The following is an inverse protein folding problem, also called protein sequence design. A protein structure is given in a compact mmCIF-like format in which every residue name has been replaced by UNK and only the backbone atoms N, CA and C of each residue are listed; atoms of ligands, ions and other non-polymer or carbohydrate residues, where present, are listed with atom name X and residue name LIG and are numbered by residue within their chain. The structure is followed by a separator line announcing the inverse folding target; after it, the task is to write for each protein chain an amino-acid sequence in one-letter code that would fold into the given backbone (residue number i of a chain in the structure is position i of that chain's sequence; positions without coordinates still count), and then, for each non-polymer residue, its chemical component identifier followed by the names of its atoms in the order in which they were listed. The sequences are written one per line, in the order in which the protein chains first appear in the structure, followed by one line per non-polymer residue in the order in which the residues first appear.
data_IF_827481754185
#
_entry.id   IF_827481754185
#
_cell.length_a   1.000
_cell.length_b   1.000
_cell.length_c   1.000
_cell.angle_alpha   90.00
_cell.angle_beta   90.00
_cell.angle_gamma   90.00
#
_symmetry.space_group_name_H-M   'P 1'
#
loop_
_entity.id
_entity.type
_entity.pdbx_description
1 polymer ?
#
# COMPACT_ATOMS: atom_id res chain seq x y z
N UNK A 1 50.23 14.07 -41.83
CA UNK A 1 48.59 13.96 -41.45
C UNK A 1 48.10 12.51 -40.91
N UNK A 2 48.63 11.87 -41.18
CA UNK A 2 49.21 10.50 -40.29
C UNK A 2 48.75 10.70 -38.85
N UNK A 3 49.68 10.72 -38.12
CA UNK A 3 49.64 10.96 -37.19
C UNK A 3 48.60 11.49 -36.11
N UNK A 4 47.74 12.67 -36.71
CA UNK A 4 45.98 13.59 -36.21
C UNK A 4 45.20 12.49 -36.26
N UNK A 5 45.52 11.52 -37.39
CA UNK A 5 44.02 11.04 -37.79
C UNK A 5 44.36 10.02 -36.72
N UNK A 6 45.28 8.96 -35.96
CA UNK A 6 45.49 7.89 -35.52
C UNK A 6 44.78 8.23 -33.86
N UNK A 7 45.76 9.71 -33.30
CA UNK A 7 44.83 10.18 -32.55
C UNK A 7 43.59 10.31 -32.18
N UNK A 8 43.06 10.97 -33.33
CA UNK A 8 41.32 11.25 -33.23
C UNK A 8 40.34 9.90 -33.10
N UNK A 9 41.03 9.24 -33.86
CA UNK A 9 40.14 7.29 -33.76
C UNK A 9 40.37 6.44 -32.67
N UNK A 10 41.70 7.00 -31.47
CA UNK A 10 41.82 6.65 -30.88
C UNK A 10 40.74 7.02 -29.48
N UNK A 11 40.89 8.19 -29.32
CA UNK A 11 39.52 9.11 -28.79
C UNK A 11 38.52 8.87 -29.39
N UNK A 12 37.68 8.02 -30.20
CA UNK A 12 36.92 8.21 -30.69
C UNK A 12 36.79 6.50 -30.35
N UNK A 13 37.63 6.14 -30.11
CA UNK A 13 37.16 4.05 -29.56
C UNK A 13 37.19 4.27 -28.30
N UNK A 14 37.73 5.18 -27.76
CA UNK A 14 38.13 5.29 -25.76
C UNK A 14 36.55 5.80 -25.84
N UNK A 15 36.28 6.82 -25.96
CA UNK A 15 34.93 7.38 -25.78
C UNK A 15 33.59 6.50 -26.46
N UNK A 16 33.44 5.57 -27.33
CA UNK A 16 32.73 4.27 -27.56
C UNK A 16 32.94 2.95 -26.37
N UNK A 17 34.02 2.97 -25.51
CA UNK A 17 34.00 2.05 -25.11
C UNK A 17 33.91 2.45 -22.91
N UNK A 18 33.84 3.53 -23.09
CA UNK A 18 33.01 4.58 -22.16
C UNK A 18 30.77 4.37 -21.84
N UNK A 19 31.02 3.52 -23.34
CA UNK A 19 29.43 3.68 -22.96
C UNK A 19 28.47 5.02 -22.99
N UNK A 20 28.50 5.93 -23.85
CA UNK A 20 28.15 7.16 -23.77
C UNK A 20 26.59 7.19 -23.68
N UNK A 21 25.86 7.78 -23.09
CA UNK A 21 24.02 7.63 -23.02
C UNK A 21 23.77 8.98 -23.03
N UNK A 22 22.63 9.27 -24.25
CA UNK A 22 22.10 9.78 -24.12
C UNK A 22 20.76 9.99 -24.07
N UNK A 23 20.18 11.31 -23.18
CA UNK A 23 18.72 11.20 -22.96
C UNK A 23 17.86 11.61 -23.98
N UNK A 24 16.43 11.30 -24.48
CA UNK A 24 15.97 11.46 -24.93
C UNK A 24 14.73 11.66 -24.31
N UNK A 25 14.05 13.14 -24.49
CA UNK A 25 12.50 13.57 -23.81
C UNK A 25 11.52 13.31 -25.40
N UNK A 26 10.34 12.61 -25.01
CA UNK A 26 9.16 12.72 -25.80
C UNK A 26 8.00 12.94 -24.85
N UNK A 27 7.22 14.03 -25.78
CA UNK A 27 5.94 14.03 -25.43
C UNK A 27 5.22 13.68 -25.77
N UNK A 28 4.59 12.80 -25.71
CA UNK A 28 3.53 11.73 -26.51
C UNK A 28 2.09 11.92 -25.46
N UNK A 29 0.81 12.12 -26.29
CA UNK A 29 -0.50 11.73 -26.05
C UNK A 29 -0.14 9.94 -26.01
N UNK A 30 0.21 9.46 -24.96
CA UNK A 30 0.46 8.07 -24.81
C UNK A 30 -1.39 7.65 -24.17
N UNK A 31 -1.61 6.20 -24.19
CA UNK A 31 -2.89 6.26 -23.28
C UNK A 31 -2.67 6.23 -22.13
N UNK A 32 -2.88 7.65 -21.57
CA UNK A 32 -3.00 7.23 -19.81
C UNK A 32 -3.66 6.62 -19.10
N UNK A 33 -2.85 5.26 -18.56
CA UNK A 33 -3.81 4.34 -17.77
C UNK A 33 -3.90 4.95 -15.92
N UNK A 34 -4.95 5.18 -15.77
CA UNK A 34 -5.49 5.12 -14.07
C UNK A 34 -4.46 4.10 -13.46
N UNK A 35 -3.47 5.16 -12.66
CA UNK A 35 -2.77 4.28 -11.48
C UNK A 35 -3.64 3.46 -10.39
N UNK A 36 -3.24 2.98 -9.99
CA UNK A 36 -3.74 2.20 -8.62
C UNK A 36 -3.51 3.14 -7.04
N UNK A 37 -4.71 3.32 -6.08
CA UNK A 37 -4.70 4.26 -5.52
C UNK A 37 -4.56 3.37 -4.42
N UNK A 38 -3.90 3.65 -3.32
CA UNK A 38 -3.45 2.98 -2.52
C UNK A 38 -3.95 4.02 -1.08
N UNK A 39 -4.84 3.80 -0.20
CA UNK A 39 -5.39 4.43 0.77
C UNK A 39 -5.65 3.97 2.46
N UNK A 40 -4.36 4.28 3.39
CA UNK A 40 -4.75 3.65 4.59
C UNK A 40 -4.77 4.81 5.35
N UNK A 41 -5.92 4.16 6.60
CA UNK A 41 -5.98 5.07 7.32
C UNK A 41 -4.56 5.50 8.36
N UNK A 42 -5.19 6.66 8.93
CA UNK A 42 -3.96 7.25 10.09
C UNK A 42 -4.38 6.59 11.28
N UNK A 43 -5.68 6.82 11.62
CA UNK A 43 -5.74 6.01 12.56
C UNK A 43 -6.98 4.64 12.12
N UNK A 44 -5.99 3.38 12.21
CA UNK A 44 -6.38 2.05 11.82
C UNK A 44 -7.59 1.35 12.95
N UNK A 45 -7.24 2.01 14.55
CA UNK A 45 -7.97 1.29 15.39
C UNK A 45 -8.95 2.91 15.68
N UNK A 46 -9.93 2.89 16.34
CA UNK A 46 -10.52 3.67 17.39
C UNK A 46 -10.91 2.80 18.76
N UNK A 47 -10.99 3.63 19.74
CA UNK A 47 -11.96 2.82 20.97
C UNK A 47 -13.03 2.38 20.86
N UNK A 48 -13.69 3.04 19.69
CA UNK A 48 -15.16 2.77 19.32
C UNK A 48 -15.60 1.20 18.87
N UNK A 49 -14.29 1.32 17.70
CA UNK A 49 -13.97 -0.34 17.28
C UNK A 49 -13.59 -0.77 17.83
N UNK A 50 -13.27 -1.03 18.91
CA UNK A 50 -12.92 -2.49 19.73
C UNK A 50 -13.80 -3.06 20.46
N UNK A 51 -13.70 -4.25 19.86
CA UNK A 51 -15.15 -5.13 20.40
C UNK A 51 -15.04 -5.42 22.21
N UNK A 52 -16.01 -5.91 22.61
CA UNK A 52 -15.95 -6.29 24.12
C UNK A 52 -15.26 -7.55 24.34
N UNK A 53 -14.28 -7.63 23.92
CA UNK A 53 -13.42 -9.02 24.35
C UNK A 53 -12.46 -8.48 25.35
N UNK A 54 -12.56 -9.32 26.58
CA UNK A 54 -12.06 -8.56 28.23
C UNK A 54 -10.53 -8.79 27.56
N UNK A 55 -10.25 -9.80 26.74
CA UNK A 55 -8.50 -10.33 26.67
C UNK A 55 -7.94 -9.16 26.35
N UNK A 56 -8.71 -8.60 25.37
CA UNK A 56 -7.81 -7.53 24.46
C UNK A 56 -7.70 -6.38 25.11
N UNK A 57 -8.90 -5.97 26.03
CA UNK A 57 -8.60 -4.40 26.48
C UNK A 57 -7.67 -4.72 28.10
N UNK A 58 -8.26 -6.28 28.60
CA UNK A 58 -6.72 -6.76 29.16
C UNK A 58 -5.56 -6.31 29.15
N UNK A 59 -4.52 -7.06 27.85
CA UNK A 59 -3.52 -6.67 27.22
C UNK A 59 -3.00 -5.41 26.88
N UNK A 60 -3.89 -4.47 26.55
CA UNK A 60 -3.53 -3.16 26.43
C UNK A 60 -3.62 -2.43 27.83
N UNK A 61 -4.47 -2.62 28.99
CA UNK A 61 -4.28 -2.11 30.02
C UNK A 61 -2.81 -2.37 30.93
N UNK A 62 -2.84 -3.67 30.56
CA UNK A 62 -1.24 -4.41 31.03
C UNK A 62 -0.53 -4.18 30.86
N UNK A 63 -0.03 -3.51 29.14
CA UNK A 63 1.29 -3.00 28.76
C UNK A 63 1.55 -1.89 28.76
N UNK A 64 0.06 -0.78 28.67
CA UNK A 64 0.12 0.42 29.35
C UNK A 64 1.27 0.89 30.95
N UNK A 65 0.33 -0.24 31.67
CA UNK A 65 0.93 -0.31 33.02
C UNK A 65 2.54 -0.57 33.25
N UNK A 66 2.55 -1.77 32.45
CA UNK A 66 4.18 -2.05 32.52
C UNK A 66 4.82 -0.43 31.94
N UNK A 67 4.82 0.01 31.01
CA UNK A 67 5.46 1.05 30.49
C UNK A 67 5.19 2.30 31.41
N UNK A 68 4.31 2.93 31.91
CA UNK A 68 4.14 3.62 32.80
C UNK A 68 4.78 3.72 33.78
N UNK A 69 5.16 2.51 34.48
CA UNK A 69 5.86 1.63 35.60
C UNK A 69 7.25 2.07 35.85
N UNK A 70 7.98 1.42 34.31
CA UNK A 70 9.21 1.66 33.98
C UNK A 70 9.86 3.23 34.17
N UNK A 71 10.10 3.72 35.01
CA UNK A 71 10.93 4.89 35.46
C UNK A 71 12.33 4.36 35.10
N UNK A 72 12.67 5.23 34.01
CA UNK A 72 14.07 5.45 33.72
C UNK A 72 14.70 5.89 32.17
N UNK A 73 15.39 6.47 31.70
CA UNK A 73 15.85 6.75 30.74
C UNK A 73 15.55 6.14 28.98
N UNK A 74 14.31 5.90 29.04
CA UNK A 74 13.59 5.63 28.01
C UNK A 74 13.45 7.12 26.89
N UNK A 75 13.59 7.74 26.46
CA UNK A 75 13.47 8.73 25.34
C UNK A 75 12.10 8.52 25.03
N UNK A 76 11.30 9.63 24.54
CA UNK A 76 10.04 9.58 24.04
C UNK A 76 8.99 8.92 25.38
N UNK A 77 7.39 8.84 25.10
CA UNK A 77 6.23 8.66 26.17
C UNK A 77 6.00 7.38 26.23
N UNK A 78 5.62 6.96 27.45
CA UNK A 78 5.42 5.59 27.79
C UNK A 78 4.81 4.83 26.61
N UNK A 79 3.50 5.85 26.26
CA UNK A 79 2.77 5.21 25.20
C UNK A 79 3.22 4.69 23.18
N UNK A 80 3.89 5.44 23.57
CA UNK A 80 4.94 5.03 22.16
C UNK A 80 5.34 3.85 22.25
N UNK A 81 5.98 3.88 23.95
CA UNK A 81 6.64 2.14 23.48
C UNK A 81 5.84 1.42 24.06
N UNK A 82 4.69 1.15 24.47
CA UNK A 82 3.70 0.23 24.43
C UNK A 82 3.06 -0.17 23.41
N UNK A 83 3.10 1.53 22.07
CA UNK A 83 2.54 1.20 20.50
C UNK A 83 3.41 0.07 19.89
N UNK A 84 4.89 0.12 20.04
CA UNK A 84 5.37 -0.51 19.44
C UNK A 84 6.05 -1.71 19.84
N UNK A 85 5.75 -1.92 21.12
CA UNK A 85 5.47 -3.70 21.75
C UNK A 85 4.70 -4.09 21.50
N UNK A 86 3.50 -3.71 21.32
CA UNK A 86 2.30 -4.15 20.79
C UNK A 86 1.89 -4.72 19.17
N UNK A 87 3.23 -4.36 18.24
CA UNK A 87 2.61 -4.01 16.64
C UNK A 87 2.32 -5.37 15.87
N UNK A 88 2.33 -6.64 16.22
CA UNK A 88 2.48 -8.23 16.03
C UNK A 88 0.84 -8.17 16.75
N UNK A 89 0.76 -7.73 17.71
CA UNK A 89 -1.22 -7.91 18.19
C UNK A 89 -1.74 -7.24 17.63
N UNK A 90 -1.59 -6.32 17.13
CA UNK A 90 -2.53 -5.41 16.62
C UNK A 90 -2.57 -5.58 15.08
N UNK A 91 -1.30 -6.42 14.79
CA UNK A 91 -1.53 -6.78 13.29
C UNK A 91 -2.57 -7.88 13.48
N UNK A 92 -2.39 -9.05 14.33
CA UNK A 92 -3.32 -10.10 14.56
C UNK A 92 -4.34 -9.59 14.52
N UNK A 93 -4.65 -8.38 15.44
CA UNK A 93 -6.40 -7.71 15.39
C UNK A 93 -6.70 -6.95 14.72
N UNK A 94 -6.20 -6.70 13.62
CA UNK A 94 -6.73 -5.84 12.06
C UNK A 94 -7.32 -6.69 11.75
N UNK A 95 -6.64 -8.07 11.22
CA UNK A 95 -7.78 -8.95 10.98
C UNK A 95 -9.19 -9.31 11.29
N UNK A 96 -9.24 -9.16 12.55
CA UNK A 96 -10.87 -9.74 13.50
C UNK A 96 -11.61 -7.85 13.34
N UNK A 97 -10.55 -7.15 13.83
CA UNK A 97 -11.58 -5.58 13.82
C UNK A 97 -11.17 -4.30 13.13
N UNK A 98 -10.51 -4.66 11.88
CA UNK A 98 -10.33 -3.70 11.17
C UNK A 98 -11.64 -3.24 9.79
N UNK A 99 -11.59 -1.88 9.61
CA UNK A 99 -12.79 -1.98 8.84
C UNK A 99 -12.81 -2.33 7.32
N UNK A 100 -13.97 -2.14 7.15
CA UNK A 100 -14.02 -2.82 5.54
C UNK A 100 -13.86 -1.67 4.46
N UNK A 101 -13.66 -1.37 3.11
CA UNK A 101 -13.84 0.11 2.00
C UNK A 101 -15.21 0.92 2.74
N UNK A 102 -16.32 -0.17 2.45
CA UNK A 102 -17.74 0.76 2.79
C UNK A 102 -17.41 1.38 4.04
N UNK A 103 -17.06 1.27 4.83
CA UNK A 103 -17.09 1.85 6.48
C UNK A 103 -16.53 3.36 6.33
N UNK A 104 -15.28 3.08 5.66
CA UNK A 104 -14.27 4.29 5.36
C UNK A 104 -14.92 5.58 4.02
N UNK A 105 -15.05 4.08 3.08
CA UNK A 105 -15.37 5.39 1.64
C UNK A 105 -17.16 5.12 1.29
N UNK A 106 -17.62 6.66 1.38
CA UNK A 106 -18.93 7.20 1.83
C UNK A 106 -19.71 7.02 0.00
N UNK A 107 -17.93 7.49 -0.64
CA UNK A 107 -19.01 7.96 -2.37
C UNK A 107 -17.74 6.96 -3.07
N UNK A 108 -17.26 6.47 -4.34
CA UNK A 108 -16.63 6.43 -4.70
C UNK A 108 -17.31 6.53 -6.83
N UNK A 109 -16.39 7.11 -7.54
CA UNK A 109 -16.92 7.66 -8.71
C UNK A 109 -15.61 7.19 -9.29
N UNK A 110 -15.58 6.69 -10.55
CA UNK A 110 -14.42 7.33 -11.59
C UNK A 110 -15.17 7.05 -12.86
N UNK A 111 -14.95 8.18 -13.32
CA UNK A 111 -16.01 8.61 -14.85
C UNK A 111 -17.69 8.77 -14.20
N UNK A 112 -17.91 9.00 -13.40
CA UNK A 112 -19.48 9.35 -12.78
C UNK A 112 -19.81 7.91 -12.66
N UNK A 113 -18.97 6.80 -12.52
CA UNK A 113 -19.81 5.02 -12.07
C UNK A 113 -19.37 4.84 -10.74
N UNK A 114 -19.62 4.55 -10.05
CA UNK A 114 -19.45 3.41 -8.58
C UNK A 114 -18.42 2.57 -8.93
N UNK A 115 -17.23 2.45 -7.82
CA UNK A 115 -16.42 2.04 -8.50
C UNK A 115 -16.20 1.49 -6.92
N UNK A 116 -16.86 1.17 -5.81
CA UNK A 116 -16.75 1.12 -4.39
C UNK A 116 -16.16 -0.74 -4.85
N UNK A 117 -17.10 -1.15 -5.02
CA UNK A 117 -16.16 -2.93 -5.81
C UNK A 117 -15.08 -3.01 -6.00
N UNK A 118 -14.34 -2.31 -6.59
CA UNK A 118 -12.85 -2.52 -7.11
C UNK A 118 -11.56 -2.01 -6.17
N UNK A 119 -12.14 -1.54 -4.75
CA UNK A 119 -11.53 -2.10 -3.63
C UNK A 119 -10.71 -3.31 -2.96
N UNK A 120 -9.48 -3.63 -3.03
CA UNK A 120 -8.78 -4.74 -2.34
C UNK A 120 -8.54 -4.03 -1.17
N UNK A 121 -8.37 -5.03 -0.33
CA UNK A 121 -7.55 -4.92 1.02
C UNK A 121 -6.35 -5.31 1.47
N UNK A 122 -5.57 -4.34 1.21
CA UNK A 122 -4.28 -4.47 0.84
C UNK A 122 -3.54 -4.60 3.07
N UNK A 123 -2.52 -5.12 3.14
CA UNK A 123 -1.69 -5.31 4.48
C UNK A 123 -0.33 -4.62 4.82
N UNK A 124 -0.34 -3.94 5.55
CA UNK A 124 0.62 -3.07 5.93
C UNK A 124 1.38 -2.98 7.28
N UNK A 125 2.66 -3.05 7.55
CA UNK A 125 3.02 -3.39 8.74
C UNK A 125 2.64 -2.51 10.19
N UNK A 126 2.33 -1.06 9.76
CA UNK A 126 2.50 0.21 9.80
C UNK A 126 0.98 0.69 9.90
N UNK A 127 -0.10 0.34 8.88
CA UNK A 127 -1.04 0.96 8.79
C UNK A 127 -2.26 -0.03 8.94
N UNK A 128 -1.38 -1.24 9.21
CA UNK A 128 -2.60 -2.38 8.86
C UNK A 128 -3.40 -2.52 7.98
N UNK A 129 -5.02 -1.98 7.90
CA UNK A 129 -5.19 -2.66 6.76
C UNK A 129 -5.54 -1.25 5.84
N UNK A 130 -5.07 -1.51 4.56
CA UNK A 130 -5.17 -0.80 3.68
C UNK A 130 -6.29 -0.53 2.26
N UNK A 131 -6.71 -0.40 1.90
CA UNK A 131 -7.42 -0.38 0.35
C UNK A 131 -7.04 0.36 -0.66
N UNK A 132 -7.10 -0.46 -1.86
CA UNK A 132 -6.31 -0.45 -3.09
C UNK A 132 -7.31 -0.23 -4.26
N UNK A 133 -7.26 0.78 -4.59
CA UNK A 133 -8.72 1.30 -6.04
C UNK A 133 -8.06 0.67 -6.95
N UNK A 134 -8.65 -0.36 -7.55
CA UNK A 134 -8.04 -0.93 -9.03
C UNK A 134 -9.04 -0.41 -9.75
N UNK A 135 -8.29 0.80 -10.77
CA UNK A 135 -9.07 0.94 -11.85
C UNK A 135 -8.80 0.40 -13.10
N UNK A 136 -9.83 -0.46 -13.68
CA UNK A 136 -9.52 -0.92 -15.55
C UNK A 136 -9.88 0.17 -16.25
N UNK A 137 -10.49 0.67 -15.65
CA UNK A 137 -10.62 2.08 -17.46
C UNK A 137 -10.04 3.02 -17.74
N UNK A 138 -9.89 3.47 -18.67
CA UNK A 138 -8.96 3.98 -18.82
C UNK A 138 -9.74 5.58 -18.83
N UNK A 139 -9.16 6.65 -18.77
CA UNK A 139 -9.48 7.95 -17.91
C UNK A 139 -10.06 8.41 -19.75
N UNK A 140 -11.08 9.32 -19.54
CA UNK A 140 -11.91 9.92 -20.77
C UNK A 140 -10.52 10.71 -21.10
N UNK A 141 -10.93 10.74 -22.22
CA UNK A 141 -10.80 12.33 -23.12
C UNK A 141 -11.14 13.26 -23.50
N UNK A 142 -11.63 14.60 -22.96
CA UNK A 142 -10.44 15.04 -22.49
C UNK A 142 -10.20 15.12 -21.31
N UNK A 143 -8.80 14.85 -20.56
CA UNK A 143 -8.70 14.84 -18.68
C UNK A 143 -9.60 16.08 -17.84
N UNK A 144 -9.83 15.81 -17.22
CA UNK A 144 -11.03 16.43 -16.65
C UNK A 144 -11.21 16.54 -15.00
N UNK A 145 -11.36 17.05 -14.16
CA UNK A 145 -11.84 16.94 -12.61
C UNK A 145 -13.29 16.39 -12.40
N UNK A 146 -14.02 16.51 -13.56
CA UNK A 146 -15.45 15.90 -13.24
C UNK A 146 -15.34 14.62 -14.03
N UNK A 147 -14.30 14.03 -14.50
CA UNK A 147 -14.44 12.41 -15.00
C UNK A 147 -13.02 11.70 -14.06
N UNK A 148 -12.62 12.30 -13.17
CA UNK A 148 -11.27 11.58 -12.92
C UNK A 148 -11.90 10.58 -11.14
N UNK A 149 -11.43 10.35 -10.69
CA UNK A 149 -11.33 9.72 -9.05
C UNK A 149 -12.06 10.51 -8.21
N UNK A 150 -13.54 10.35 -7.97
CA UNK A 150 -13.54 11.40 -6.77
C UNK A 150 -13.88 10.37 -5.67
N UNK A 151 -13.68 10.45 -4.46
CA UNK A 151 -13.86 9.81 -3.41
C UNK A 151 -14.05 11.21 -1.88
N UNK A 152 -15.46 10.26 -1.22
CA UNK A 152 -15.60 10.65 0.37
C UNK A 152 -15.22 10.01 0.82
N UNK A 153 -14.21 10.43 1.81
CA UNK A 153 -14.10 9.59 2.73
C UNK A 153 -14.70 10.06 4.49
N UNK A 154 -14.91 8.97 4.91
CA UNK A 154 -15.55 9.03 6.09
C UNK A 154 -14.59 8.48 7.39
N UNK A 155 -14.63 8.93 8.65
CA UNK A 155 -13.86 8.56 10.06
C UNK A 155 -14.33 7.82 10.37
N UNK A 156 -15.58 7.41 10.85
CA UNK A 156 -16.36 6.24 11.32
C UNK A 156 -17.28 7.49 12.09
N UNK A 157 -17.49 6.79 13.39
CA UNK A 157 -17.81 7.30 14.74
C UNK A 157 -17.45 8.48 14.98
N UNK A 158 -18.52 9.70 15.36
CA UNK A 158 -18.20 11.30 16.05
C UNK A 158 -17.37 10.95 17.47
N UNK A 159 -16.18 11.63 17.40
CA UNK A 159 -15.49 11.76 18.90
C UNK A 159 -15.15 10.33 19.21
N UNK A 160 -14.76 9.28 18.34
CA UNK A 160 -13.57 8.12 18.77
C UNK A 160 -12.43 8.40 18.42
N UNK A 161 -11.90 8.06 19.77
CA UNK A 161 -10.15 8.69 20.20
C UNK A 161 -9.57 7.32 19.49
N UNK A 162 -8.60 7.96 18.37
CA UNK A 162 -7.45 6.74 17.89
C UNK A 162 -6.60 6.67 18.72
N UNK A 163 -6.56 4.79 18.96
CA UNK A 163 -6.36 4.39 20.09
C UNK A 163 -4.20 4.32 19.40
N UNK A 164 -3.87 4.18 17.89
CA UNK A 164 -3.19 4.48 17.11
C UNK A 164 -3.48 5.72 15.89
N UNK A 165 -2.20 5.92 15.99
CA UNK A 165 -2.05 7.55 15.06
C UNK A 165 -0.65 7.36 14.26
N UNK A 166 -0.56 7.28 12.94
CA UNK A 166 0.47 6.97 11.90
C UNK A 166 0.57 8.92 11.65
N UNK A 167 1.48 9.22 11.53
CA UNK A 167 1.78 10.49 11.09
C UNK A 167 3.29 10.28 10.12
N UNK A 168 2.99 10.53 8.80
CA UNK A 168 4.51 10.04 7.85
C UNK A 168 5.28 11.22 8.51
N UNK A 169 4.93 12.64 8.18
CA UNK A 169 5.28 14.54 8.36
C UNK A 169 6.18 14.23 9.67
N UNK A 170 6.47 13.21 10.36
CA UNK A 170 7.11 13.59 11.51
C UNK A 170 7.77 12.25 12.29
N UNK A 171 8.99 12.68 12.63
CA UNK A 171 10.52 11.71 12.81
C UNK A 171 10.05 10.93 13.40
N UNK A 172 9.22 10.58 14.26
CA UNK A 172 8.38 8.83 14.89
C UNK A 172 7.03 8.68 14.16
N UNK A 173 7.40 8.25 13.32
CA UNK A 173 5.54 7.53 12.62
C UNK A 173 4.47 7.25 13.09
N UNK A 174 5.16 6.53 14.35
CA UNK A 174 3.97 6.29 15.46
C UNK A 174 3.86 7.51 16.54
N UNK A 175 2.84 7.77 16.89
CA UNK A 175 2.64 8.82 17.52
C UNK A 175 1.44 8.46 18.98
N UNK A 176 1.78 8.32 20.18
CA UNK A 176 1.24 8.67 21.18
C UNK A 176 -0.51 9.43 21.49
N UNK A 177 -1.32 9.36 21.15
CA UNK A 177 -2.48 10.26 21.55
C UNK A 177 -2.60 10.71 22.95
N UNK A 178 -1.64 11.72 23.36
CA UNK A 178 -1.42 11.67 24.67
C UNK A 178 -2.71 13.06 25.61
N UNK A 179 -2.97 13.65 24.11
CA UNK A 179 -3.73 14.82 24.68
C UNK A 179 -4.84 15.08 23.87
N UNK A 180 -6.21 15.80 23.90
CA UNK A 180 -7.65 15.85 23.75
C UNK A 180 -7.58 16.93 22.09
N UNK A 181 -6.14 17.56 22.28
CA UNK A 181 -6.94 18.54 20.77
C UNK A 181 -5.73 18.09 19.90
N UNK A 182 -4.64 17.21 20.02
CA UNK A 182 -3.88 16.62 18.73
C UNK A 182 -4.34 15.74 17.63
N UNK A 183 -4.73 15.00 18.49
CA UNK A 183 -5.41 13.58 17.05
C UNK A 183 -6.18 13.77 16.19
N UNK A 184 -7.21 14.89 16.60
CA UNK A 184 -8.53 15.10 15.39
C UNK A 184 -7.48 15.80 14.58
N UNK A 185 -6.71 16.65 15.16
CA UNK A 185 -6.19 17.44 14.01
C UNK A 185 -4.78 16.71 13.10
N UNK A 186 -4.41 15.65 13.49
CA UNK A 186 -3.83 15.01 12.54
C UNK A 186 -4.26 13.11 12.20
N UNK A 187 -5.56 13.28 12.21
CA UNK A 187 -6.19 12.21 11.56
C UNK A 187 -6.57 12.17 10.33
N UNK A 188 -7.04 10.90 9.78
CA UNK A 188 -7.11 11.51 8.22
C UNK A 188 -6.92 10.20 7.04
N UNK A 189 -6.64 10.21 6.05
CA UNK A 189 -5.37 9.04 5.48
C UNK A 189 -4.39 9.59 4.77
N UNK A 190 -3.65 8.58 4.85
CA UNK A 190 -2.20 8.46 3.72
C UNK A 190 -3.05 7.63 2.74
N UNK A 191 -2.45 8.65 1.17
CA UNK A 191 -3.00 7.94 0.05
C UNK A 191 -1.70 7.93 -0.81
N UNK A 192 -1.65 6.97 -1.33
CA UNK A 192 -0.61 6.78 -2.45
C UNK A 192 -0.57 5.93 -4.22
N UNK A 193 -0.35 6.78 -4.90
CA UNK A 193 -0.46 6.50 -6.33
C UNK A 193 0.63 5.51 -6.76
N UNK A 194 0.57 3.99 -7.09
CA UNK A 194 1.60 3.05 -7.93
C UNK A 194 0.77 2.46 -9.19
N UNK A 195 1.98 2.34 -9.91
CA UNK A 195 1.34 1.02 -10.73
C UNK A 195 1.03 0.29 -11.12
N UNK A 196 0.29 0.07 -11.83
CA UNK A 196 -1.13 -0.77 -11.92
C UNK A 196 -0.91 -2.32 -11.90
N UNK A 197 -1.58 -2.65 -10.76
CA UNK A 197 -1.14 -4.50 -10.17
C UNK A 197 0.17 -4.39 -9.24
N UNK A 198 0.68 -3.28 -9.19
CA UNK A 198 1.91 -3.46 -8.27
C UNK A 198 1.57 -3.13 -6.76
N UNK A 199 2.22 -3.54 -5.96
CA UNK A 199 2.36 -2.97 -4.38
C UNK A 199 2.57 -1.78 -4.29
N UNK A 200 1.87 -1.08 -3.69
CA UNK A 200 2.46 0.37 -2.64
C UNK A 200 3.71 0.45 -2.06
N UNK A 201 4.78 1.01 -2.54
CA UNK A 201 5.82 1.31 -1.95
C UNK A 201 5.46 2.22 -0.83
N UNK A 202 5.93 1.72 0.34
CA UNK A 202 6.08 2.98 1.47
C UNK A 202 7.16 2.98 1.85
N UNK A 203 7.93 4.41 1.62
CA UNK A 203 9.31 4.33 1.51
C UNK A 203 9.64 4.34 2.98
N UNK A 204 10.80 4.71 3.48
CA UNK A 204 11.53 4.34 4.87
C UNK A 204 11.78 5.78 5.09
N UNK A 205 11.13 6.29 5.77
CA UNK A 205 11.35 7.74 6.31
C UNK A 205 11.72 9.30 5.80
N UNK A 206 11.92 9.14 4.34
CA UNK A 206 12.99 10.06 3.72
C UNK A 206 12.45 10.76 2.30
N UNK A 207 11.41 9.92 2.13
CA UNK A 207 10.99 10.52 0.67
C UNK A 207 9.62 10.28 -0.06
N UNK A 208 8.36 11.66 0.21
CA UNK A 208 7.58 11.14 0.13
C UNK A 208 6.43 10.61 -1.12
N UNK A 209 6.36 9.31 -0.81
CA UNK A 209 5.91 8.49 -2.26
C UNK A 209 4.00 8.44 -1.98
N UNK A 210 3.47 9.78 -1.37
CA UNK A 210 2.51 9.67 -1.28
C UNK A 210 2.02 11.11 -0.75
N UNK A 211 1.00 11.38 -0.48
CA UNK A 211 0.08 12.69 0.79
C UNK A 211 -0.87 11.99 2.18
N UNK A 212 -0.56 13.04 2.34
CA UNK A 212 -1.60 12.71 3.82
C UNK A 212 -2.83 13.52 3.41
N UNK A 213 -3.80 13.47 3.52
CA UNK A 213 -5.40 14.07 3.84
C UNK A 213 -5.53 13.91 4.93
N UNK A 214 -6.13 15.30 5.59
CA UNK A 214 -6.74 15.42 6.82
C UNK A 214 -8.33 15.76 6.78
N UNK A 215 -9.24 15.20 8.04
CA UNK A 215 -10.25 15.24 7.94
C UNK A 215 -11.44 16.33 7.79
N UNK A 216 -11.70 16.95 6.99
CA UNK A 216 -12.57 18.88 6.78
C UNK A 216 -12.00 19.10 5.45
N UNK A 217 -11.05 18.27 5.06
CA UNK A 217 -10.68 19.64 3.90
C UNK A 217 -10.88 18.43 2.39
N UNK A 218 -10.94 19.37 1.49
CA UNK A 218 -11.21 19.10 0.27
C UNK A 218 -9.83 19.36 -0.58
N UNK A 219 -9.60 17.98 -1.12
CA UNK A 219 -7.91 17.47 -2.03
C UNK A 219 -8.34 17.78 -3.58
N UNK A 220 -7.56 18.29 -4.45
CA UNK A 220 -7.70 18.41 -5.71
C UNK A 220 -6.15 17.96 -6.34
N UNK A 221 -6.25 16.41 -6.79
CA UNK A 221 -4.46 15.78 -7.17
C UNK A 221 -4.51 15.92 -8.56
N UNK A 222 -4.24 16.09 -9.22
CA UNK A 222 -3.74 16.11 -10.56
C UNK A 222 -2.69 15.50 -11.15
N UNK A 223 -2.83 14.33 -11.88
CA UNK A 223 -1.28 13.29 -11.87
C UNK A 223 -1.07 13.33 -13.64
N UNK A 224 0.48 13.22 -13.38
CA UNK A 224 0.94 13.03 -14.80
C UNK A 224 1.83 12.23 -14.99
N UNK A 225 1.76 11.40 -15.80
CA UNK A 225 2.62 9.98 -15.72
C UNK A 225 3.93 10.42 -16.68
N UNK A 226 5.09 9.70 -16.14
CA UNK A 226 6.49 9.75 -16.87
C UNK A 226 7.10 8.18 -16.70
N UNK A 227 7.15 8.10 -18.40
CA UNK A 227 7.96 6.49 -18.47
C UNK A 227 9.47 6.80 -19.04
N UNK A 228 9.72 5.68 -17.87
CA UNK A 228 11.33 5.59 -17.88
C UNK A 228 11.46 4.29 -18.99
N UNK A 229 12.84 4.89 -20.28
CA UNK A 229 12.92 3.62 -20.76
C UNK A 229 14.55 4.06 -20.63
N UNK A 230 15.38 2.80 -19.52
CA UNK A 230 16.74 2.19 -19.54
C UNK A 230 17.36 1.45 -20.23
N UNK A 231 18.58 1.56 -21.55
CA UNK A 231 18.99 0.52 -21.73
C UNK A 231 20.27 0.16 -20.92
N UNK A 232 20.12 -1.73 -20.95
CA UNK A 232 20.75 -2.80 -20.29
C UNK A 232 22.46 -2.33 -21.07
N UNK A 233 23.51 -1.68 -20.20
CA UNK A 233 24.62 -1.44 -20.70
C UNK A 233 25.51 -1.77 -20.05
N UNK A 234 26.81 -2.60 -19.75
CA UNK A 234 27.78 -2.03 -18.82
C UNK A 234 28.48 -1.35 -18.23
N UNK A 235 27.96 -1.69 -16.92
CA UNK A 235 28.32 -0.16 -16.04
C UNK A 235 26.78 -0.20 -15.29
N UNK A 236 25.79 0.35 -16.23
CA UNK A 236 24.74 0.62 -16.12
C UNK A 236 23.64 -0.68 -16.02
N UNK A 237 23.83 -1.69 -14.81
CA UNK A 237 22.83 -3.06 -15.37
C UNK A 237 21.46 -2.62 -14.70
N UNK A 238 20.88 -3.04 -15.51
CA UNK A 238 19.23 -2.86 -14.87
C UNK A 238 18.39 -4.32 -15.22
N UNK A 239 17.60 -4.38 -13.73
CA UNK A 239 17.10 -5.49 -14.41
C UNK A 239 15.93 -5.75 -14.98
N UNK A 240 16.27 -6.48 -16.49
CA UNK A 240 14.91 -6.61 -17.42
C UNK A 240 13.65 -6.84 -16.39
N UNK A 241 12.60 -6.66 -16.97
CA UNK A 241 11.37 -7.21 -16.89
C UNK A 241 11.05 -8.45 -16.13
N UNK A 242 11.05 -8.96 -17.48
CA UNK A 242 11.37 -10.82 -16.92
C UNK A 242 11.69 -11.44 -16.21
N UNK A 243 12.72 -10.41 -15.43
CA UNK A 243 13.61 -11.12 -14.56
C UNK A 243 13.27 -10.40 -13.00
N UNK A 244 12.19 -9.06 -12.79
CA UNK A 244 12.10 -8.92 -12.07
C UNK A 244 11.05 -9.16 -11.27
N UNK A 245 11.12 -9.55 -10.49
CA UNK A 245 10.10 -10.36 -9.20
C UNK A 245 8.90 -9.74 -9.30
N UNK A 246 7.81 -10.33 -10.19
CA UNK A 246 6.84 -9.53 -10.33
C UNK A 246 6.08 -9.97 -9.08
N UNK A 247 5.36 -8.74 -8.47
CA UNK A 247 4.83 -8.75 -7.14
C UNK A 247 3.39 -8.68 -7.10
N UNK A 248 2.48 -9.42 -7.72
CA UNK A 248 1.05 -9.66 -7.83
C UNK A 248 0.39 -9.19 -6.12
N UNK A 249 0.03 -8.20 -5.84
CA UNK A 249 -0.97 -7.70 -5.32
C UNK A 249 -1.76 -9.00 -5.32
N UNK A 250 -1.98 -9.98 -4.47
CA UNK A 250 -3.30 -11.05 -4.25
C UNK A 250 -4.07 -10.64 -2.79
N UNK A 251 -5.37 -10.86 -3.02
CA UNK A 251 -6.45 -10.71 -2.27
C UNK A 251 -6.45 -11.67 -1.01
N UNK A 252 -5.96 -10.95 -0.02
CA UNK A 252 -5.68 -11.79 1.09
C UNK A 252 -6.78 -12.11 1.95
N UNK A 253 -7.99 -11.15 1.31
CA UNK A 253 -9.14 -11.35 2.38
C UNK A 253 -9.91 -12.57 2.29
N UNK A 254 -10.49 -13.84 3.37
CA UNK A 254 -11.00 -14.96 3.00
C UNK A 254 -12.31 -14.74 3.33
N UNK A 255 -12.93 -13.61 3.91
CA UNK A 255 -14.28 -13.04 3.77
C UNK A 255 -14.75 -11.86 2.49
N UNK A 256 -13.40 -11.79 1.62
CA UNK A 256 -13.86 -10.97 0.16
C UNK A 256 -14.25 -11.62 -0.53
N UNK A 257 -14.97 -12.58 -0.37
CA UNK A 257 -16.08 -13.44 -1.81
C UNK A 257 -16.50 -12.21 -2.69
N UNK A 258 -16.08 -12.63 -3.93
CA UNK A 258 -16.41 -11.93 -4.76
C UNK A 258 -17.73 -11.60 -5.27
N UNK A 259 -18.65 -10.92 -5.22
CA UNK A 259 -19.95 -10.77 -5.91
C UNK A 259 -19.64 -10.53 -7.23
N UNK A 260 -18.11 -10.73 -8.06
CA UNK A 260 -18.27 -11.39 -9.09
C UNK A 260 -18.17 -13.08 -8.93
N UNK A 261 -19.41 -13.99 -9.05
CA UNK A 261 -19.34 -15.22 -9.45
C UNK A 261 -20.04 -14.87 -10.67
N UNK A 262 -18.92 -15.11 -11.81
CA UNK A 262 -19.17 -15.20 -13.57
C UNK A 262 -18.90 -16.71 -13.72
N UNK A 263 -19.40 -17.70 -13.52
CA UNK A 263 -19.48 -19.12 -13.88
C UNK A 263 -20.81 -19.52 -13.80
N UNK A 264 -21.38 -18.73 -15.10
CA UNK A 264 -22.70 -18.79 -15.94
C UNK A 264 -21.98 -20.18 -17.02
N UNK A 265 -22.04 -21.05 -16.97
CA UNK A 265 -21.83 -22.30 -18.09
C UNK A 265 -21.05 -23.10 -17.93
N UNK A 266 -20.88 -24.35 -17.24
CA UNK A 266 -21.55 -25.21 -17.75
C UNK A 266 -21.82 -26.62 -16.60
N UNK A 267 -22.68 -27.39 -16.27
CA UNK A 267 -23.28 -28.25 -15.64
C UNK A 267 -22.45 -29.54 -16.56
N UNK A 268 -21.83 -30.27 -15.35
CA UNK A 268 -21.76 -31.39 -15.72
C UNK A 268 -20.96 -32.19 -14.00
N UNK A 269 -21.97 -32.48 -13.18
CA UNK A 269 -21.40 -33.56 -11.87
C UNK A 269 -21.14 -34.67 -12.10
N UNK A 270 -20.62 -35.16 -11.52
CA UNK A 270 -19.99 -35.63 -10.29
C UNK A 270 -18.66 -36.22 -9.45
N UNK A 271 -18.68 -35.94 -8.03
CA UNK A 271 -18.29 -37.05 -7.34
C UNK A 271 -17.01 -37.73 -7.40
N UNK A 272 -15.83 -37.15 -6.58
CA UNK A 272 -14.79 -38.07 -6.49
C UNK A 272 -13.92 -36.74 -5.40
N UNK A 273 -12.68 -36.76 -4.66
CA UNK A 273 -12.76 -37.77 -3.25
C UNK A 273 -13.19 -36.84 -2.16
N UNK A 274 -13.91 -36.92 -1.11
CA UNK A 274 -13.88 -37.19 0.19
C UNK A 274 -12.23 -38.20 0.62
N UNK A 275 -12.27 -38.73 1.69
CA UNK A 275 -10.51 -39.70 1.83
C UNK A 275 -9.46 -39.39 0.66
N UNK A 276 -8.09 -39.35 1.61
CA UNK A 276 -7.87 -39.74 2.66
C UNK A 276 -6.99 -38.85 3.08
N UNK A 277 -6.85 -39.01 4.66
CA UNK A 277 -5.66 -38.24 6.07
C UNK A 277 -5.08 -39.64 5.99
N UNK A 278 -3.39 -39.64 6.03
CA UNK A 278 -2.79 -40.24 6.78
C UNK A 278 -2.49 -41.17 5.95
N UNK A 279 -1.10 -41.39 6.07
CA UNK A 279 0.44 -42.11 6.36
C UNK A 279 1.87 -42.11 5.78
N UNK A 280 2.00 -41.98 6.77
CA UNK A 280 4.00 -41.88 6.81
C UNK A 280 4.57 -43.65 6.01
N UNK A 281 5.74 -43.18 5.31
CA UNK A 281 6.56 -44.17 5.97
C UNK A 281 7.14 -45.42 4.59
N UNK A 282 8.48 -45.62 4.67
CA UNK A 282 9.31 -46.99 3.79
C UNK A 282 9.00 -46.53 2.28
N UNK A 283 10.16 -46.12 1.74
CA UNK A 283 11.42 -46.40 1.80
C UNK A 283 11.44 -48.03 0.90
N UNK A 284 12.50 -48.18 -0.72
CA UNK A 284 13.38 -48.83 -1.21
C UNK A 284 12.87 -49.32 -2.30
N UNK A 285 14.03 -48.72 -3.02
CA UNK A 285 14.54 -49.34 -4.34
C UNK A 285 14.20 -50.11 -5.41
N UNK A 286 14.81 -49.85 -6.21
CA UNK A 286 14.88 -50.20 -7.79
C UNK A 286 13.82 -50.73 -8.92
N UNK A 287 14.09 -50.27 -10.24
CA UNK A 287 14.52 -50.38 -11.05
C UNK A 287 14.84 -48.88 -12.17
#
# INVERSE_FOLDING_TARGET
MSAMFIAHASYLFMQYLSFPVLTEIKYGNIDFTYPDVTICPNAPFTDADFPADPRLAASLNSSERFWMEKRGSIAGSPRLHQKRSMLSTFYRWSQLVGKRPHQYVLECQVNKLECLANFMITEHPTYYRCFTLRTRINPPLPAGPTNGIRLILHRGRAYARPLLSVVEEEPALLQSVDSWDTPFQKDGFFITFHERNTFPSFPVQSLPNGLTLRFGETMRIALEETHYEAVNLTGRVCANENYAPQIELLRLDKDSESNADSSEGNHLWPLLQLFLRLAFGQSSHLH
#
